data_IF_990721670217
#
_entry.id   IF_990721670217
#
_cell.length_a   1.000
_cell.length_b   1.000
_cell.length_c   1.000
_cell.angle_alpha   90.00
_cell.angle_beta   90.00
_cell.angle_gamma   90.00
#
_symmetry.space_group_name_H-M   'P 1'
#
loop_
_entity.id
_entity.type
_entity.pdbx_description
1 polymer ?
#
# COMPACT_ATOMS: atom_id res chain seq x y z
N UNK A 1 -1.40 -9.87 -2.27
CA UNK A 1 -2.43 -9.11 -0.91
C UNK A 1 -2.97 -8.09 -1.25
N UNK A 2 -2.60 -6.67 -0.64
CA UNK A 2 -3.09 -5.39 -0.72
C UNK A 2 -3.95 -5.41 -1.85
N UNK A 3 -3.23 -5.15 -2.96
CA UNK A 3 -4.12 -5.00 -4.09
C UNK A 3 -5.54 -6.11 -4.55
N UNK A 4 -5.84 -6.99 -3.96
CA UNK A 4 -6.53 -7.89 -4.60
C UNK A 4 -7.60 -7.87 -3.44
N UNK A 5 -7.01 -7.14 -2.03
CA UNK A 5 -7.85 -7.05 -0.91
C UNK A 5 -8.81 -5.27 -1.32
N UNK A 6 -7.78 -4.02 -1.65
CA UNK A 6 -8.71 -3.19 -2.73
C UNK A 6 -9.90 -3.39 -3.58
N UNK A 7 -9.34 -4.20 -4.30
CA UNK A 7 -10.19 -4.66 -5.46
C UNK A 7 -11.07 -5.29 -4.61
N UNK A 8 -11.68 -6.28 -3.92
CA UNK A 8 -12.34 -6.80 -2.90
C UNK A 8 -12.67 -6.44 -2.31
N UNK A 9 -12.59 -5.22 -1.88
CA UNK A 9 -13.00 -4.05 -1.22
C UNK A 9 -14.40 -3.46 -1.76
N UNK A 10 -13.60 -2.92 -3.33
CA UNK A 10 -14.46 -2.44 -4.33
C UNK A 10 -15.95 -3.36 -4.65
N UNK A 11 -15.57 -4.58 -4.74
CA UNK A 11 -16.73 -5.60 -4.80
C UNK A 11 -17.57 -5.76 -3.89
N UNK A 12 -16.86 -5.83 -2.56
CA UNK A 12 -18.43 -5.63 -1.48
C UNK A 12 -19.35 -4.46 -1.55
N UNK A 13 -18.65 -3.44 -1.97
CA UNK A 13 -19.51 -2.29 -1.61
C UNK A 13 -20.53 -2.38 -2.86
N UNK A 14 -20.15 -2.71 -4.20
CA UNK A 14 -21.37 -2.81 -5.16
C UNK A 14 -22.12 -4.33 -4.94
N UNK A 15 -21.87 -4.73 -4.06
CA UNK A 15 -23.11 -5.91 -3.60
C UNK A 15 -23.40 -5.74 -2.17
N UNK A 16 -23.31 -4.70 -2.26
CA UNK A 16 -23.97 -3.68 -0.67
C UNK A 16 -23.88 -4.16 0.76
N UNK A 17 -22.74 -4.98 0.74
CA UNK A 17 -21.96 -5.36 2.15
C UNK A 17 -21.23 -3.67 2.59
N UNK A 18 -21.11 -3.11 2.06
CA UNK A 18 -20.93 -1.48 2.32
C UNK A 18 -21.25 -0.40 1.89
N UNK A 19 -21.34 0.34 2.58
CA UNK A 19 -22.17 2.15 1.54
C UNK A 19 -20.87 2.41 0.58
N UNK A 20 -21.80 2.99 -0.32
CA UNK A 20 -21.44 3.80 -1.49
C UNK A 20 -20.15 4.84 -1.44
N UNK A 21 -20.41 5.50 -0.03
CA UNK A 21 -19.05 6.65 0.35
C UNK A 21 -18.02 5.93 0.46
N UNK A 22 -17.75 4.62 0.99
CA UNK A 22 -16.22 4.12 1.32
C UNK A 22 -15.42 3.79 0.33
N UNK A 23 -16.16 3.79 -1.13
CA UNK A 23 -15.16 3.88 -1.72
C UNK A 23 -14.24 5.05 -2.53
N UNK A 24 -14.55 5.85 -1.88
CA UNK A 24 -13.74 7.34 -1.93
C UNK A 24 -12.89 7.10 -0.77
N UNK A 25 -13.49 6.48 0.30
CA UNK A 25 -12.42 6.79 1.65
C UNK A 25 -11.47 5.34 1.98
N UNK A 26 -11.83 4.55 1.09
CA UNK A 26 -10.76 3.54 0.88
C UNK A 26 -10.17 4.00 -0.35
N UNK A 27 -10.26 4.75 -1.37
CA UNK A 27 -9.13 4.85 -2.27
C UNK A 27 -8.00 5.82 -1.51
N UNK A 28 -8.28 6.76 -0.60
CA UNK A 28 -7.51 7.61 -0.27
C UNK A 28 -6.88 7.16 1.04
N UNK A 29 -7.41 6.16 1.73
CA UNK A 29 -6.94 5.26 2.76
C UNK A 29 -5.92 4.17 2.41
N UNK A 30 -6.04 3.92 1.12
CA UNK A 30 -4.75 3.06 0.48
C UNK A 30 -3.53 3.56 0.15
N UNK A 31 -3.78 4.62 -0.26
CA UNK A 31 -2.71 5.76 -0.58
C UNK A 31 -2.40 6.05 0.44
N UNK A 32 -2.59 6.67 1.54
CA UNK A 32 -2.26 7.46 2.75
C UNK A 32 -1.50 5.85 3.31
N UNK A 33 -1.97 4.81 3.29
CA UNK A 33 -1.37 3.81 4.21
C UNK A 33 0.04 3.54 3.08
N UNK A 34 0.02 3.30 1.98
CA UNK A 34 1.29 3.11 1.18
C UNK A 34 2.27 4.20 2.10
N UNK A 35 2.06 4.95 2.02
CA UNK A 35 3.58 5.92 3.16
C UNK A 35 3.79 6.03 4.31
N UNK A 36 3.24 5.24 5.25
CA UNK A 36 3.01 4.28 6.30
C UNK A 36 4.04 2.96 6.08
N UNK A 37 3.64 2.72 4.96
CA UNK A 37 3.56 1.14 4.79
C UNK A 37 5.28 0.83 4.43
N UNK A 38 5.72 1.71 3.59
CA UNK A 38 7.20 2.34 2.67
C UNK A 38 8.46 2.58 3.86
N UNK A 39 8.11 3.18 4.92
CA UNK A 39 8.68 3.75 6.27
C UNK A 39 9.43 2.57 6.83
N UNK A 40 8.81 1.36 6.64
CA UNK A 40 9.50 0.14 7.42
C UNK A 40 10.87 0.15 6.34
N UNK A 41 10.84 0.53 4.67
CA UNK A 41 11.41 0.35 4.16
C UNK A 41 11.47 -0.45 2.87
N UNK A 42 12.03 -0.07 1.66
CA UNK A 42 11.85 -0.94 0.26
C UNK A 42 13.09 -2.45 0.26
N UNK A 43 13.48 -2.09 0.81
CA UNK A 43 14.27 -3.83 0.66
C UNK A 43 13.39 -4.62 1.47
N UNK A 44 12.44 -4.52 2.58
CA UNK A 44 11.19 -5.32 2.79
C UNK A 44 10.69 -6.29 1.54
N UNK A 45 10.03 -6.98 1.82
CA UNK A 45 9.27 -7.46 0.31
C UNK A 45 7.64 -6.52 0.52
N UNK A 46 7.29 -6.38 1.88
CA UNK A 46 5.92 -5.20 1.75
C UNK A 46 6.31 -4.25 1.30
N UNK A 47 7.36 -3.53 1.87
CA UNK A 47 7.58 -2.12 1.29
C UNK A 47 8.00 -1.99 0.12
N UNK A 48 8.81 -3.23 -1.14
CA UNK A 48 8.41 -3.10 -2.41
C UNK A 48 7.44 -3.29 -3.74
N UNK A 49 6.49 -4.56 -2.52
CA UNK A 49 5.38 -4.46 -3.17
C UNK A 49 4.24 -3.39 -3.04
N UNK A 50 4.17 -2.55 -2.27
CA UNK A 50 3.55 -1.56 -1.73
C UNK A 50 4.61 -0.23 -3.00
N UNK A 51 5.45 -0.12 -3.32
CA UNK A 51 6.24 0.23 -4.35
C UNK A 51 5.79 0.69 -5.51
N UNK A 52 5.63 -1.07 -5.84
CA UNK A 52 4.74 -1.30 -7.04
C UNK A 52 3.65 -1.36 -7.59
N UNK A 53 2.51 -1.02 -6.50
CA UNK A 53 1.28 -0.68 -5.81
C UNK A 53 0.99 0.67 -6.77
N UNK A 54 1.94 1.36 -6.16
CA UNK A 54 2.03 2.69 -5.70
C UNK A 54 2.63 3.99 -7.68
N UNK A 55 3.62 3.19 -7.91
CA UNK A 55 4.21 2.83 -9.54
C UNK A 55 3.35 3.01 -10.56
N UNK A 56 2.74 2.13 -10.86
CA UNK A 56 1.60 1.37 -11.56
C UNK A 56 0.38 2.43 -11.54
N UNK A 57 0.19 2.61 -10.28
CA UNK A 57 -1.20 3.67 -10.13
C UNK A 57 -1.43 4.77 -10.50
N UNK A 58 0.35 5.32 -10.20
CA UNK A 58 0.83 6.82 -10.60
C UNK A 58 1.23 6.69 -12.45
N UNK A 59 1.45 5.82 -13.03
CA UNK A 59 2.17 5.43 -14.13
C UNK A 59 0.49 5.44 -15.09
N UNK A 60 -0.48 4.99 -14.49
CA UNK A 60 -1.93 4.61 -14.58
C UNK A 60 -3.00 6.16 -14.71
N UNK A 61 -2.31 7.44 -14.21
CA UNK A 61 -2.74 8.29 -13.26
C UNK A 61 -3.99 8.32 -12.36
N UNK A 62 -4.18 7.43 -12.09
CA UNK A 62 -4.83 7.31 -10.63
C UNK A 62 -4.28 7.82 -9.28
N UNK A 63 -2.91 7.69 -9.02
CA UNK A 63 -2.05 8.88 -8.28
C UNK A 63 -1.97 10.01 -8.98
N UNK A 64 -1.67 11.23 -8.11
CA UNK A 64 -1.74 12.54 -9.04
C UNK A 64 -1.17 13.04 -7.73
N UNK A 65 0.24 13.92 -7.70
CA UNK A 65 0.94 14.84 -7.01
C UNK A 65 0.94 16.14 -7.44
N UNK A 66 0.24 16.78 -6.98
CA UNK A 66 0.06 18.35 -7.07
C UNK A 66 1.39 19.12 -7.10
N UNK A 67 1.70 20.19 -7.89
CA UNK A 67 3.28 20.56 -7.93
C UNK A 67 3.50 21.64 -7.31
N UNK A 68 2.11 22.34 -6.90
CA UNK A 68 2.84 23.25 -5.46
C UNK A 68 2.48 23.45 -4.34
N UNK A 69 2.12 22.08 -3.82
CA UNK A 69 1.90 21.84 -2.64
C UNK A 69 2.47 20.47 -2.38
N UNK A 70 3.00 19.39 -3.20
CA UNK A 70 3.55 18.72 -3.25
C UNK A 70 2.69 17.08 -2.62
N UNK A 71 1.58 17.91 -2.51
CA UNK A 71 0.41 16.88 -1.90
C UNK A 71 -0.44 15.91 -2.86
N UNK A 72 -0.44 14.29 -2.38
CA UNK A 72 -1.04 13.56 -3.59
C UNK A 72 -2.22 13.35 -2.98
N UNK A 73 -2.71 12.97 -4.13
CA UNK A 73 -4.51 13.05 -4.78
C UNK A 73 -4.93 11.75 -5.21
N UNK A 74 -5.82 11.07 -5.17
CA UNK A 74 -6.34 9.88 -5.91
C UNK A 74 -7.15 10.75 -7.23
N UNK A 75 -7.35 9.97 -8.42
CA UNK A 75 -8.00 10.08 -9.44
C UNK A 75 -9.51 8.94 -8.98
N UNK A 76 -10.25 9.33 -8.92
CA UNK A 76 -11.88 8.25 -8.22
C UNK A 76 -11.99 7.96 -9.62
N UNK A 77 -11.73 8.69 -10.88
CA UNK A 77 -12.59 7.71 -12.30
C UNK A 77 -11.18 6.78 -13.14
N UNK A 78 -10.31 6.91 -12.36
CA UNK A 78 -9.26 5.75 -12.81
C UNK A 78 -8.85 4.84 -11.76
N UNK A 79 -9.33 5.45 -10.92
CA UNK A 79 -8.10 4.26 -9.59
C UNK A 79 -9.10 2.63 -9.24
N UNK A 80 -10.31 2.67 -9.79
CA UNK A 80 -10.99 1.17 -9.61
C UNK A 80 -10.07 0.47 -10.94
N UNK A 81 -10.33 1.33 -12.17
CA UNK A 81 -9.53 0.24 -13.63
C UNK A 81 -7.98 -0.17 -12.72
N UNK A 82 -7.70 0.83 -12.54
CA UNK A 82 -6.39 1.02 -12.49
C UNK A 82 -5.70 -0.73 -11.02
N UNK A 83 -6.75 -0.62 -10.33
CA UNK A 83 -6.51 -1.47 -9.31
C UNK A 83 -6.82 -3.08 -9.71
N UNK A 84 -8.10 -2.48 -10.36
CA UNK A 84 -8.15 -4.19 -11.41
C UNK A 84 -7.40 -4.42 -12.60
N UNK A 85 -6.86 -4.06 -13.66
CA UNK A 85 -5.67 -4.26 -13.96
C UNK A 85 -4.39 -4.25 -13.21
N UNK A 86 -3.74 -4.21 -12.56
CA UNK A 86 -2.72 -4.58 -11.38
C UNK A 86 -3.07 -5.68 -10.78
N UNK A 87 -4.50 -6.16 -10.11
CA UNK A 87 -4.69 -7.05 -9.76
C UNK A 87 -4.45 -8.44 -10.75
N UNK A 88 -5.13 -8.06 -12.03
CA UNK A 88 -5.33 -9.22 -13.37
C UNK A 88 -3.79 -9.29 -13.52
N UNK A 89 -3.08 -8.19 -13.82
CA UNK A 89 -1.47 -8.41 -13.83
C UNK A 89 -0.54 -9.45 -13.38
N UNK A 90 -0.77 -8.84 -11.49
CA UNK A 90 0.42 -9.86 -11.06
C UNK A 90 -0.77 -11.18 -10.50
N UNK A 91 -1.61 -11.26 -10.71
CA UNK A 91 -2.40 -12.90 -11.20
C UNK A 91 -2.03 -13.64 -11.68
N UNK A 92 -2.32 -13.21 -13.22
CA UNK A 92 -1.65 -13.86 -14.24
C UNK A 92 -0.15 -14.22 -14.35
N UNK A 93 0.80 -13.19 -13.50
CA UNK A 93 1.89 -13.41 -13.46
C UNK A 93 2.23 -14.97 -12.54
N UNK A 94 1.56 -14.66 -11.62
CA UNK A 94 1.74 -16.10 -10.15
C UNK A 94 0.79 -17.38 -11.33
N UNK A 95 -0.25 -16.96 -12.47
CA UNK A 95 -1.12 -18.22 -12.56
C UNK A 95 0.26 -19.26 -13.37
N UNK A 96 0.80 -18.51 -14.09
CA UNK A 96 1.54 -18.92 -15.20
C UNK A 96 2.96 -19.37 -15.01
N UNK A 97 3.30 -19.08 -13.11
CA UNK A 97 4.86 -19.09 -13.31
C UNK A 97 5.80 -18.26 -13.65
N UNK A 98 5.36 -17.31 -14.60
CA UNK A 98 6.65 -16.68 -15.12
C UNK A 98 7.07 -15.45 -14.18
N UNK A 99 8.55 -16.52 -14.35
CA UNK A 99 9.69 -15.57 -13.44
C UNK A 99 10.46 -14.81 -13.45
N UNK A 100 10.55 -14.92 -15.20
CA UNK A 100 11.14 -13.28 -15.99
C UNK A 100 10.08 -12.37 -15.92
N UNK A 101 9.04 -12.73 -16.59
CA UNK A 101 7.89 -11.39 -15.96
C UNK A 101 8.16 -10.83 -14.68
N UNK A 102 7.78 -11.59 -13.81
CA UNK A 102 7.86 -11.35 -11.96
C UNK A 102 9.48 -10.94 -11.96
N UNK A 103 10.47 -10.54 -11.96
CA UNK A 103 11.52 -10.09 -11.71
C UNK A 103 11.54 -8.57 -12.70
N UNK A 104 10.98 -8.57 -14.01
CA UNK A 104 11.04 -7.36 -14.58
C UNK A 104 10.03 -6.58 -14.12
N UNK A 105 8.89 -6.86 -13.51
CA UNK A 105 7.60 -6.06 -13.16
C UNK A 105 8.46 -5.41 -12.12
N UNK A 106 8.70 -6.06 -10.87
CA UNK A 106 9.47 -6.07 -9.80
C UNK A 106 10.33 -4.80 -9.97
N UNK A 107 11.48 -5.17 -10.94
CA UNK A 107 12.16 -3.80 -11.50
C UNK A 107 11.69 -2.77 -11.80
N UNK A 108 10.60 -2.68 -13.23
CA UNK A 108 9.96 -1.89 -13.38
C UNK A 108 9.38 -0.96 -12.23
N UNK A 109 8.76 -1.40 -11.22
CA UNK A 109 7.52 -0.79 -10.33
C UNK A 109 8.46 -0.60 -8.65
N UNK A 110 9.20 -1.33 -8.57
CA UNK A 110 9.35 -1.95 -6.84
C UNK A 110 10.60 -0.72 -6.46
N UNK A 111 10.92 0.65 -7.59
CA UNK A 111 12.00 1.21 -7.13
C UNK A 111 11.14 2.91 -6.40
N UNK A 112 12.04 2.96 -5.55
CA UNK A 112 11.34 4.44 -4.99
C UNK A 112 11.98 5.80 -5.45
N UNK A 113 10.86 6.32 -5.98
CA UNK A 113 11.34 7.37 -6.79
C UNK A 113 12.07 9.09 -5.79
N UNK A 114 12.14 9.88 -6.49
CA UNK A 114 12.24 10.89 -5.97
C UNK A 114 11.21 12.00 -5.17
N UNK A 115 10.06 11.76 -6.00
CA UNK A 115 8.63 12.56 -5.32
C UNK A 115 8.41 11.57 -4.38
N UNK A 116 8.44 10.37 -4.13
CA UNK A 116 8.00 9.38 -2.90
C UNK A 116 9.01 9.98 -1.70
N UNK A 117 10.70 9.94 -2.08
CA UNK A 117 11.31 10.63 -1.15
C UNK A 117 11.30 11.94 -0.87
N UNK A 118 10.84 12.88 -1.45
CA UNK A 118 10.49 13.87 -1.38
C UNK A 118 9.62 14.37 -0.02
N UNK A 119 8.42 13.17 -0.20
CA UNK A 119 7.03 13.15 0.40
C UNK A 119 6.93 12.61 1.72
N UNK A 120 8.26 11.22 1.97
CA UNK A 120 8.79 10.92 3.08
C UNK A 120 9.66 12.03 4.09
N UNK A 121 10.68 12.76 3.98
CA UNK A 121 11.20 13.78 4.57
C UNK A 121 10.42 14.54 5.07
N UNK A 122 9.31 14.95 4.50
CA UNK A 122 8.30 15.68 5.21
C UNK A 122 7.72 15.06 6.33
N UNK A 123 7.70 13.53 6.65
CA UNK A 123 7.12 12.98 7.75
C UNK A 123 8.17 12.62 8.95
N UNK A 124 9.46 13.22 8.81
CA UNK A 124 10.73 13.51 9.60
C UNK A 124 10.00 13.72 10.61
N UNK A 125 10.24 13.15 12.15
CA UNK A 125 9.44 13.44 13.16
C UNK A 125 7.60 12.38 13.73
N UNK A 126 7.51 12.17 12.57
CA UNK A 126 6.25 11.17 12.82
C UNK A 126 6.86 9.83 13.21
N UNK A 127 6.70 9.26 14.46
CA UNK A 127 6.82 7.70 14.54
C UNK A 127 6.48 6.94 13.50
N UNK A 128 7.46 6.16 13.38
CA UNK A 128 7.16 4.73 12.05
C UNK A 128 5.82 3.82 12.58
N UNK A 129 6.06 3.45 13.72
CA UNK A 129 5.52 2.06 14.17
C UNK A 129 5.39 2.53 15.35
N UNK A 130 4.41 1.66 16.18
CA UNK A 130 4.69 1.38 17.95
C UNK A 130 5.40 0.57 18.43
N UNK A 131 5.84 0.80 19.79
CA UNK A 131 6.63 -0.14 20.62
C UNK A 131 5.40 -0.45 21.70
N UNK A 132 4.87 -1.78 21.86
CA UNK A 132 3.68 -1.95 22.87
C UNK A 132 4.14 -2.57 23.73
N UNK A 133 3.65 -1.91 24.96
CA UNK A 133 3.60 -1.62 26.38
C UNK A 133 2.46 -2.86 26.79
N UNK A 134 2.70 -4.21 26.87
CA UNK A 134 1.81 -4.87 27.33
C UNK A 134 1.70 -4.70 28.94
N UNK A 135 0.34 -4.70 29.21
CA UNK A 135 -0.23 -4.56 30.31
C UNK A 135 -0.37 -5.79 30.92
N UNK A 136 -0.19 -6.54 30.88
CA UNK A 136 -0.10 -8.18 30.96
C UNK A 136 0.92 -8.85 31.73
N UNK A 137 2.22 -8.24 31.13
CA UNK A 137 3.55 -8.45 31.39
C UNK A 137 4.05 -7.81 32.28
N UNK A 138 3.37 -6.77 32.79
CA UNK A 138 3.52 -5.85 34.21
C UNK A 138 2.90 -6.52 35.01
N UNK A 139 2.28 -7.32 34.90
CA UNK A 139 1.09 -7.90 35.97
C UNK A 139 1.31 -9.31 36.34
N UNK A 140 1.85 -10.30 35.14
CA UNK A 140 2.03 -11.61 35.24
C UNK A 140 3.46 -12.28 34.91
N UNK A 141 4.33 -11.65 34.28
CA UNK A 141 5.69 -11.59 33.44
C UNK A 141 6.45 -12.33 34.17
N UNK A 142 6.72 -12.08 35.41
CA UNK A 142 7.68 -12.47 36.26
C UNK A 142 7.21 -14.37 36.92
N UNK A 143 6.01 -14.03 36.69
CA UNK A 143 5.62 -15.71 37.04
C UNK A 143 5.35 -16.63 35.64
N UNK A 144 5.69 -16.19 34.42
CA UNK A 144 6.55 -16.64 33.52
C UNK A 144 7.87 -17.02 33.30
N UNK A 145 9.04 -16.43 33.85
CA UNK A 145 10.04 -16.38 33.93
C UNK A 145 10.73 -17.56 34.81
N UNK A 146 10.29 -18.28 35.59
CA UNK A 146 10.27 -18.98 36.93
C UNK A 146 9.84 -20.51 36.32
N UNK A 147 9.57 -20.99 35.14
CA UNK A 147 9.46 -22.34 34.65
C UNK A 147 10.50 -22.86 33.46
#
# INVERSE_FOLDING_TARGET
ADVVGQYNYYYLIDEGFFPGSMMKETAVTFLAGFFRSVRFGVEEAHGRANMIAFNYLKEKGAYLQDPNTHLWKVDFGKVRGAITDLAHDILMIQALGDYEKAKAFVAKYGLMGDDVKGSLARLEGIPVDIVPVFELDKKYGADFIMK
#
